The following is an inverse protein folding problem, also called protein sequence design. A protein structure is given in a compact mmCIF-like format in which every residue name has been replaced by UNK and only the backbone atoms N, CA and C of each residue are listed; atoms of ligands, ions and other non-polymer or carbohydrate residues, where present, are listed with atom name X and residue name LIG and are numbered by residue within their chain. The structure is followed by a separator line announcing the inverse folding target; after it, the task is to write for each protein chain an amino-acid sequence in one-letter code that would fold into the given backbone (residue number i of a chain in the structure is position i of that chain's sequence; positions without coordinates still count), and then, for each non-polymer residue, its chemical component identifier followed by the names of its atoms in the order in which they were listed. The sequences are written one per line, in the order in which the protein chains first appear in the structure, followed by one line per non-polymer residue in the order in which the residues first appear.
data_IF_680300455769
#
_entry.id   IF_680300455769
#
_cell.length_a   1.000
_cell.length_b   1.000
_cell.length_c   1.000
_cell.angle_alpha   90.00
_cell.angle_beta   90.00
_cell.angle_gamma   90.00
#
_symmetry.space_group_name_H-M   'P 1'
#
loop_
_entity.id
_entity.type
_entity.pdbx_description
1 polymer ?
#
# COMPACT_ATOMS: atom_id res chain seq x y z
N UNK A 1 -34.75 17.24 -2.96
CA UNK A 1 -33.62 16.75 -3.92
C UNK A 1 -33.34 15.33 -3.16
N UNK A 2 -33.45 14.60 -4.24
CA UNK A 2 -32.90 13.04 -3.51
C UNK A 2 -31.41 13.08 -3.73
N UNK A 3 -30.75 12.82 -3.17
CA UNK A 3 -29.27 12.48 -2.51
C UNK A 3 -28.39 11.51 -3.55
N UNK A 4 -27.74 11.65 -4.56
CA UNK A 4 -27.18 10.92 -5.81
C UNK A 4 -26.46 9.81 -5.09
N UNK A 5 -27.24 8.74 -5.42
CA UNK A 5 -26.32 7.74 -4.83
C UNK A 5 -24.95 7.31 -5.82
N UNK A 6 -24.22 7.87 -6.95
CA UNK A 6 -23.72 8.12 -7.90
C UNK A 6 -21.96 8.65 -7.20
N UNK A 7 -22.14 9.10 -6.21
CA UNK A 7 -21.26 10.15 -6.00
C UNK A 7 -20.38 8.95 -4.90
N UNK A 8 -21.02 8.12 -4.60
CA UNK A 8 -20.07 7.04 -3.54
C UNK A 8 -19.58 5.95 -4.20
N UNK A 9 -19.77 5.41 -5.67
CA UNK A 9 -19.22 4.25 -6.31
C UNK A 9 -17.64 4.55 -6.31
N UNK A 10 -16.99 6.04 -6.18
CA UNK A 10 -15.70 6.36 -7.16
C UNK A 10 -15.21 6.41 -5.68
N UNK A 11 -15.86 6.61 -4.55
CA UNK A 11 -14.50 6.85 -3.01
C UNK A 11 -14.28 5.69 -2.78
N UNK A 12 -14.63 4.56 -2.48
CA UNK A 12 -13.44 3.35 -2.53
C UNK A 12 -12.21 3.22 -3.38
N UNK A 13 -12.84 3.41 -4.48
CA UNK A 13 -11.33 3.15 -5.76
C UNK A 13 -10.54 4.39 -5.77
N UNK A 14 -11.06 5.81 -5.26
CA UNK A 14 -10.30 6.65 -4.93
C UNK A 14 -9.40 6.59 -4.07
N UNK A 15 -10.03 6.23 -2.39
CA UNK A 15 -9.04 5.24 -1.31
C UNK A 15 -8.26 4.70 -1.59
N UNK A 16 -8.40 3.34 -2.58
CA UNK A 16 -7.26 2.61 -2.59
C UNK A 16 -6.43 3.56 -3.04
N UNK A 17 -6.84 3.88 -3.96
CA UNK A 17 -5.74 4.48 -4.92
C UNK A 17 -4.50 5.40 -4.18
N UNK A 18 -5.69 6.33 -3.47
CA UNK A 18 -4.48 6.88 -2.31
C UNK A 18 -3.46 6.29 -1.61
N UNK A 19 -4.01 5.07 -1.16
CA UNK A 19 -3.75 4.18 0.07
C UNK A 19 -2.42 3.54 -1.01
N UNK A 20 -2.97 3.20 -2.02
CA UNK A 20 -1.43 2.64 -3.29
C UNK A 20 -0.70 3.45 -3.06
N UNK A 21 -0.93 4.83 -3.49
CA UNK A 21 0.42 5.88 -4.02
C UNK A 21 1.20 5.54 -2.67
N UNK A 22 0.39 5.73 -1.35
CA UNK A 22 1.45 6.35 -0.10
C UNK A 22 2.16 4.73 0.06
N UNK A 23 1.55 3.95 0.00
CA UNK A 23 2.27 2.47 0.21
C UNK A 23 3.07 2.31 -0.80
N UNK A 24 3.63 2.97 -1.88
CA UNK A 24 4.24 2.34 -3.17
C UNK A 24 5.47 3.73 -2.41
N UNK A 25 5.06 4.84 -2.33
CA UNK A 25 6.04 5.73 -1.68
C UNK A 25 6.64 5.45 -0.50
N UNK A 26 5.77 4.86 0.19
CA UNK A 26 6.82 4.19 1.63
C UNK A 26 7.97 3.21 1.00
N UNK A 27 7.25 2.09 0.51
CA UNK A 27 8.41 1.12 -0.62
C UNK A 27 9.78 1.30 -0.74
N UNK A 28 9.31 2.83 -1.80
CA UNK A 28 10.58 3.67 -2.25
C UNK A 28 11.30 3.90 -1.70
N UNK A 29 10.78 5.17 -0.05
CA UNK A 29 11.79 5.50 0.77
C UNK A 29 12.41 4.08 1.60
N UNK A 30 12.06 2.96 1.67
CA UNK A 30 12.53 1.46 2.42
C UNK A 30 13.73 1.04 1.64
N UNK A 31 13.40 1.46 0.40
CA UNK A 31 14.11 0.59 -0.77
C UNK A 31 15.45 1.11 -1.07
N UNK A 32 15.12 2.89 -1.01
CA UNK A 32 16.49 3.67 -0.58
C UNK A 32 17.44 3.53 0.57
N UNK A 33 16.40 3.63 2.06
CA UNK A 33 17.14 3.41 3.07
C UNK A 33 17.93 1.77 3.17
N UNK A 34 17.53 1.12 2.53
CA UNK A 34 17.82 -0.09 2.20
C UNK A 34 19.73 0.09 1.16
N UNK A 35 19.35 0.61 0.26
CA UNK A 35 20.55 0.91 -0.74
C UNK A 35 21.50 1.57 -0.22
N UNK A 36 20.89 2.77 0.96
CA UNK A 36 22.39 3.42 1.39
C UNK A 36 22.74 2.56 2.57
N UNK A 37 22.11 1.86 3.65
CA UNK A 37 22.81 1.10 4.41
C UNK A 37 23.72 0.18 4.35
N UNK A 38 23.10 -0.64 2.66
CA UNK A 38 23.94 -1.43 2.45
C UNK A 38 25.58 -0.51 1.55
N UNK A 39 25.43 0.37 0.91
CA UNK A 39 26.90 1.40 0.53
C UNK A 39 26.97 1.91 1.64
N UNK A 40 26.70 1.86 2.84
CA UNK A 40 27.13 2.21 3.98
C UNK A 40 28.57 1.28 4.51
N UNK A 41 27.92 -0.24 4.59
CA UNK A 41 28.05 -1.02 5.07
C UNK A 41 27.74 -1.62 6.47
N UNK A 42 26.43 -0.96 6.12
CA UNK A 42 25.87 -0.92 7.92
C UNK A 42 24.85 -2.17 7.89
N UNK A 43 25.50 -3.50 7.58
CA UNK A 43 24.28 -4.50 7.14
C UNK A 43 23.65 -5.22 8.60
N UNK A 44 24.26 -4.56 9.54
CA UNK A 44 23.04 -4.64 11.33
C UNK A 44 21.90 -3.83 10.91
N UNK A 45 22.08 -2.70 10.40
CA UNK A 45 20.59 -1.68 9.96
C UNK A 45 19.76 -2.52 9.35
N UNK A 46 20.48 -3.04 7.96
CA UNK A 46 19.78 -3.93 6.81
C UNK A 46 19.19 -5.14 7.27
N UNK A 47 19.43 -5.89 8.43
CA UNK A 47 19.12 -7.06 9.29
C UNK A 47 17.98 -6.75 9.60
N UNK A 48 17.71 -5.61 10.69
CA UNK A 48 17.03 -5.22 11.38
C UNK A 48 15.87 -4.67 10.26
N UNK A 49 16.06 -3.93 9.64
CA UNK A 49 14.97 -3.26 8.38
C UNK A 49 14.48 -3.96 7.53
N UNK A 50 15.38 -5.03 7.06
CA UNK A 50 14.61 -6.62 6.67
C UNK A 50 14.16 -7.85 7.47
N UNK A 51 14.00 -7.13 9.18
CA UNK A 51 13.45 -8.49 10.05
C UNK A 51 12.07 -9.16 9.01
N UNK A 52 11.70 -10.42 9.88
CA UNK A 52 10.50 -11.05 9.05
C UNK A 52 9.50 -10.17 9.60
N UNK A 53 9.27 -9.67 11.03
CA UNK A 53 8.48 -8.85 11.30
C UNK A 53 8.09 -7.63 9.86
N UNK A 54 9.11 -6.82 9.94
CA UNK A 54 8.77 -5.96 8.80
C UNK A 54 8.27 -6.30 7.61
N UNK A 55 9.11 -7.61 7.01
CA UNK A 55 8.31 -8.22 5.81
C UNK A 55 6.73 -8.84 5.71
N UNK A 56 7.02 -9.35 7.36
CA UNK A 56 5.54 -9.82 7.41
C UNK A 56 4.46 -8.16 7.48
N UNK A 57 4.77 -7.38 8.30
CA UNK A 57 3.77 -6.15 8.59
C UNK A 57 3.64 -5.53 6.77
N UNK A 58 4.25 -5.30 5.82
CA UNK A 58 4.52 -5.28 4.31
C UNK A 58 3.32 -6.08 3.60
N UNK A 59 3.59 -7.58 4.17
CA UNK A 59 2.84 -8.11 3.30
C UNK A 59 1.94 -8.08 3.32
N UNK A 60 1.09 -7.83 4.99
CA UNK A 60 -0.16 -7.80 5.65
C UNK A 60 -0.92 -6.40 4.90
N UNK A 61 -0.35 -5.42 4.54
CA UNK A 61 -0.69 -4.03 4.01
C UNK A 61 -0.83 -4.85 2.91
N UNK A 62 0.31 -4.88 2.12
CA UNK A 62 -0.04 -5.09 0.68
C UNK A 62 -1.69 -6.50 0.40
N UNK A 63 -2.10 -7.23 1.18
CA UNK A 63 -3.11 -8.05 1.37
C UNK A 63 -4.23 -7.10 1.57
N UNK A 64 -4.04 -5.89 2.43
CA UNK A 64 -4.81 -5.13 2.84
C UNK A 64 -5.47 -4.47 2.13
N UNK A 65 -4.53 -3.81 1.35
CA UNK A 65 -4.77 -3.14 -0.11
C UNK A 65 -5.25 -4.14 -1.60
N UNK A 66 -5.11 -5.11 -1.99
CA UNK A 66 -5.76 -6.01 -2.75
C UNK A 66 -6.63 -6.40 -2.36
N UNK A 67 -7.10 -6.70 -1.30
CA UNK A 67 -8.49 -6.94 -0.69
C UNK A 67 -9.29 -5.49 -1.19
N UNK A 68 -9.08 -4.32 -0.73
CA UNK A 68 -9.73 -3.37 -1.34
C UNK A 68 -9.86 -2.99 -2.77
N UNK A 69 -8.55 -3.07 -3.79
CA UNK A 69 -8.74 -3.37 -4.41
C UNK A 69 -9.92 -4.00 -5.33
N UNK A 70 -9.75 -5.43 -5.01
CA UNK A 70 -11.42 -6.37 -5.34
C UNK A 70 -12.59 -5.90 -5.01
N UNK A 71 -12.74 -5.19 -4.03
CA UNK A 71 -13.90 -5.00 -3.30
C UNK A 71 -14.20 -3.98 -4.22
N UNK A 72 -13.17 -2.45 -4.50
CA UNK A 72 -13.36 -1.55 -5.48
C UNK A 72 -14.02 -1.96 -6.90
N UNK A 73 -13.28 -2.89 -7.40
CA UNK A 73 -13.43 -3.58 -8.69
C UNK A 73 -15.06 -4.29 -8.40
N UNK A 74 -15.18 -4.54 -7.82
CA UNK A 74 -16.52 -5.43 -7.73
C UNK A 74 -17.97 -4.69 -7.53
N UNK A 75 -17.76 -3.27 -6.81
CA UNK A 75 -18.76 -2.24 -7.19
C UNK A 75 -18.46 -1.70 -8.27
N UNK A 76 -17.51 -1.37 -9.10
CA UNK A 76 -17.27 -0.70 -10.67
C UNK A 76 -18.12 -1.87 -11.21
N UNK A 77 -18.00 -2.69 -11.05
CA UNK A 77 -18.78 -3.93 -11.94
C UNK A 77 -19.81 -4.39 -11.85
N UNK A 78 -20.45 -3.89 -10.60
CA UNK A 78 -22.25 -4.08 -10.18
C UNK A 78 -22.96 -2.30 -11.21
N UNK A 79 -22.33 -1.64 -11.04
CA UNK A 79 -22.82 -0.44 -11.79
C UNK A 79 -23.11 -0.36 -13.45
#
# INVERSE_FOLDING_TARGET
MKPSLKDNDNLLFKWFCIGLKYFLLGLLGLGIAFVVSHTLGANAIVGILLSASLRSWVARIAIFLVCLFAIAMMFESWG
#
